data_IF_499147315558
#
_entry.id   IF_499147315558
#
_cell.length_a   1.000
_cell.length_b   1.000
_cell.length_c   1.000
_cell.angle_alpha   90.00
_cell.angle_beta   90.00
_cell.angle_gamma   90.00
#
_symmetry.space_group_name_H-M   'P 1'
#
loop_
_entity.id
_entity.type
_entity.pdbx_description
1 polymer ?
#
# COMPACT_ATOMS: atom_id res chain seq x y z
N UNK A 1 20.76 -3.24 7.98
CA UNK A 1 19.99 -2.94 6.94
C UNK A 1 18.64 -3.41 8.07
N UNK A 2 17.59 -2.70 7.36
CA UNK A 2 15.82 -3.41 7.53
C UNK A 2 15.74 -3.23 6.10
N UNK A 3 15.84 -4.91 5.88
CA UNK A 3 15.25 -5.09 4.51
C UNK A 3 14.03 -5.03 4.58
N UNK A 4 13.27 -3.82 3.88
CA UNK A 4 12.02 -3.37 3.23
C UNK A 4 11.40 -4.84 2.36
N UNK A 5 10.48 -5.28 2.52
CA UNK A 5 9.64 -6.09 1.89
C UNK A 5 9.24 -5.35 0.51
N UNK A 6 9.31 -5.89 -0.95
CA UNK A 6 8.94 -5.19 -1.70
C UNK A 6 8.25 -5.74 -2.31
N UNK A 7 7.04 -4.75 -3.05
CA UNK A 7 5.89 -5.21 -3.77
C UNK A 7 5.71 -4.08 -5.37
N UNK A 8 5.15 -5.24 -6.22
CA UNK A 8 5.38 -4.66 -7.39
C UNK A 8 3.45 -4.27 -7.41
N UNK A 9 3.15 -3.27 -7.66
CA UNK A 9 1.81 -2.74 -7.93
C UNK A 9 1.77 -2.07 -9.65
N UNK A 10 0.22 -2.94 -9.79
CA UNK A 10 0.16 -2.08 -11.29
C UNK A 10 -0.69 -0.78 -10.99
N UNK A 11 -0.04 0.30 -11.29
CA UNK A 11 -1.02 1.77 -11.35
C UNK A 11 -1.77 1.88 -12.68
N UNK A 12 -2.53 3.01 -12.83
CA UNK A 12 -3.37 3.47 -12.95
C UNK A 12 -2.94 4.03 -14.57
N UNK A 13 -1.92 4.30 -14.85
CA UNK A 13 -0.94 5.08 -16.36
C UNK A 13 -0.69 3.07 -16.60
N UNK A 14 -0.78 1.94 -16.65
CA UNK A 14 -0.93 0.80 -17.16
C UNK A 14 0.69 0.36 -16.77
N UNK A 15 1.81 1.00 -16.36
CA UNK A 15 2.97 0.21 -15.63
C UNK A 15 2.80 -0.15 -14.55
N UNK A 16 3.65 -1.15 -14.19
CA UNK A 16 4.10 -1.51 -12.69
C UNK A 16 5.00 -0.59 -12.24
N UNK A 17 4.99 -0.48 -10.65
CA UNK A 17 5.52 0.26 -10.12
C UNK A 17 6.56 -0.56 -8.85
N UNK A 18 7.49 -0.87 -8.06
CA UNK A 18 7.73 -1.09 -7.03
C UNK A 18 7.68 -0.13 -5.82
N UNK A 19 6.97 -1.07 -4.71
CA UNK A 19 7.40 -0.03 -3.45
C UNK A 19 7.76 -0.86 -2.68
N UNK A 20 8.17 -0.13 -1.31
CA UNK A 20 8.64 -0.57 -0.70
C UNK A 20 7.57 -0.91 0.59
N UNK A 21 7.37 -1.85 1.47
CA UNK A 21 6.22 -1.84 2.62
C UNK A 21 7.08 -1.66 3.34
N UNK A 22 6.08 -0.42 3.98
CA UNK A 22 6.72 0.69 5.30
C UNK A 22 6.10 -0.11 6.46
N UNK A 23 4.58 -0.30 6.09
CA UNK A 23 3.84 -1.06 7.67
C UNK A 23 2.47 -1.77 6.95
N UNK A 24 2.05 -2.53 7.54
CA UNK A 24 0.60 -3.15 7.67
C UNK A 24 -0.61 -2.87 8.98
N UNK A 25 -1.81 -2.84 8.03
CA UNK A 25 -2.37 -2.24 9.36
C UNK A 25 -4.09 -2.71 9.01
N UNK A 26 -4.92 -2.81 10.10
CA UNK A 26 -6.03 -3.47 9.65
C UNK A 26 -7.18 -2.25 10.07
N UNK A 27 -7.85 -1.67 9.69
CA UNK A 27 -8.95 -0.34 9.58
C UNK A 27 -10.72 -0.89 9.45
N UNK A 28 -11.26 -1.08 10.03
CA UNK A 28 -12.82 -1.15 9.97
C UNK A 28 -13.08 -2.58 9.24
N UNK A 29 -12.03 -3.57 10.23
CA UNK A 29 -12.42 -4.85 9.40
C UNK A 29 -11.63 -5.21 8.07
N UNK A 30 -11.04 -4.26 7.31
CA UNK A 30 -10.47 -4.26 5.98
C UNK A 30 -9.06 -3.66 6.19
N UNK A 31 -7.75 -5.11 5.62
CA UNK A 31 -6.43 -4.89 5.83
C UNK A 31 -6.29 -3.44 4.91
N UNK A 32 -5.15 -2.51 5.53
CA UNK A 32 -3.97 -1.96 4.42
C UNK A 32 -2.84 -1.79 4.57
N UNK A 33 -2.29 -1.66 3.39
CA UNK A 33 -0.32 -1.66 2.88
C UNK A 33 0.17 0.13 3.05
N UNK A 34 0.85 0.19 4.22
CA UNK A 34 1.83 1.84 4.31
C UNK A 34 2.86 1.50 3.03
N UNK A 35 2.98 2.33 2.03
CA UNK A 35 4.02 1.89 0.93
C UNK A 35 4.81 2.82 0.59
N UNK A 36 5.68 2.85 0.02
CA UNK A 36 6.84 4.23 -0.45
C UNK A 36 7.58 3.91 -1.68
N UNK A 37 7.01 4.80 -2.89
CA UNK A 37 7.43 4.52 -4.21
C UNK A 37 9.00 4.05 -4.02
N UNK A 38 9.99 3.27 -4.76
CA UNK A 38 10.93 3.04 -5.01
C UNK A 38 10.96 3.53 -6.86
N UNK A 39 11.84 4.56 -6.80
CA UNK A 39 12.48 4.99 -7.86
C UNK A 39 13.77 4.45 -7.89
N UNK A 40 14.43 3.83 -9.08
CA UNK A 40 15.96 3.19 -9.17
C UNK A 40 16.31 2.83 -7.90
N UNK A 41 17.46 3.30 -7.48
CA UNK A 41 17.98 2.31 -5.54
C UNK A 41 17.15 3.09 -4.73
N UNK A 42 16.29 4.31 -4.87
CA UNK A 42 16.04 4.88 -3.67
C UNK A 42 14.85 5.05 -2.89
N UNK A 43 14.34 5.36 -2.27
CA UNK A 43 13.32 5.20 -1.49
C UNK A 43 12.34 6.83 -1.58
N UNK A 44 11.00 6.96 -2.15
CA UNK A 44 11.07 7.90 -1.89
C UNK A 44 9.89 8.60 -0.89
N UNK A 45 10.31 9.82 -1.02
CA UNK A 45 9.65 10.86 0.19
C UNK A 45 8.13 10.69 0.16
N UNK A 46 7.27 9.83 0.30
CA UNK A 46 6.04 9.67 0.68
C UNK A 46 5.24 8.37 0.47
N UNK A 47 4.12 8.23 1.40
CA UNK A 47 3.53 7.06 2.13
C UNK A 47 2.08 6.70 0.96
N UNK A 48 2.11 5.99 0.58
CA UNK A 48 0.70 5.43 -0.44
C UNK A 48 0.05 4.48 0.60
N UNK A 49 -1.23 4.26 0.49
CA UNK A 49 -2.07 3.13 1.38
C UNK A 49 -3.09 2.56 -0.20
N UNK A 50 -2.52 1.57 0.35
CA UNK A 50 -3.35 0.36 -0.48
C UNK A 50 -4.41 -0.61 0.68
N UNK A 51 -5.61 -1.15 -0.29
CA UNK A 51 -6.07 -2.09 0.27
C UNK A 51 -5.30 -3.48 -0.26
N UNK A 52 -5.40 -3.96 1.01
CA UNK A 52 -4.62 -5.83 0.20
C UNK A 52 -5.82 -6.60 0.72
N UNK A 53 -6.07 -7.68 0.73
CA UNK A 53 -7.17 -9.05 1.26
C UNK A 53 -6.74 -10.42 0.28
N UNK A 54 -6.94 -11.55 1.18
CA UNK A 54 -6.57 -12.39 1.06
C UNK A 54 -7.63 -12.95 -0.20
N UNK A 55 -7.24 -13.44 -1.59
CA UNK A 55 -8.26 -13.80 -2.29
C UNK A 55 -8.51 -15.45 -2.40
N UNK A 56 -9.37 -16.05 -2.70
CA UNK A 56 -9.71 -17.43 -2.23
C UNK A 56 -8.86 -18.70 -2.38
N UNK A 57 -7.58 -18.32 -3.46
CA UNK A 57 -6.72 -19.31 -3.42
C UNK A 57 -5.24 -19.41 -2.82
N UNK A 58 -5.64 -17.93 -1.57
CA UNK A 58 -4.47 -17.62 -0.82
C UNK A 58 -3.52 -17.07 -1.17
N UNK A 59 -3.78 -16.10 -2.22
CA UNK A 59 -2.50 -15.34 -2.77
C UNK A 59 -3.27 -13.81 -2.15
N UNK A 60 -2.30 -12.94 -2.06
CA UNK A 60 -2.78 -11.70 -1.73
C UNK A 60 -2.90 -11.07 -2.58
N UNK A 61 -4.35 -9.76 -3.10
CA UNK A 61 -4.24 -9.18 -3.92
C UNK A 61 -4.52 -7.77 -3.17
N UNK A 62 -3.52 -7.26 -3.53
CA UNK A 62 -3.38 -5.38 -3.58
C UNK A 62 -4.21 -4.40 -4.43
N UNK A 63 -4.90 -3.88 -4.43
CA UNK A 63 -6.04 -2.58 -4.80
C UNK A 63 -5.90 -1.36 -4.73
N UNK A 64 -5.70 -0.37 -5.46
CA UNK A 64 -6.29 1.15 -5.03
C UNK A 64 -7.68 1.31 -4.23
N UNK A 65 -7.26 2.57 -3.48
CA UNK A 65 -8.29 3.26 -2.95
C UNK A 65 -9.19 3.83 -3.76
N UNK A 66 -10.45 3.75 -4.31
CA UNK A 66 -10.75 4.82 -5.35
C UNK A 66 -12.01 5.57 -4.93
N UNK A 67 -12.20 5.14 -3.18
CA UNK A 67 -13.33 6.07 -2.75
C UNK A 67 -12.36 7.18 -1.83
N UNK A 68 -12.47 8.67 -2.37
CA UNK A 68 -11.16 9.54 -1.74
C UNK A 68 -11.61 9.62 -0.49
N UNK A 69 -13.34 9.50 0.04
CA UNK A 69 -13.56 9.28 1.78
C UNK A 69 -12.79 8.44 2.38
N UNK A 70 -12.65 7.24 1.94
CA UNK A 70 -12.03 5.96 2.37
C UNK A 70 -10.37 6.04 2.85
N UNK A 71 -9.77 6.65 1.44
CA UNK A 71 -8.57 6.92 1.50
C UNK A 71 -8.05 7.75 2.69
N UNK A 72 -8.95 8.99 2.75
CA UNK A 72 -8.84 10.25 3.99
C UNK A 72 -8.89 9.70 5.51
N UNK A 73 -10.03 8.62 5.59
CA UNK A 73 -10.24 8.25 6.55
C UNK A 73 -9.20 7.26 7.23
N UNK A 74 -8.64 6.80 5.95
CA UNK A 74 -7.47 5.48 6.95
C UNK A 74 -5.99 6.04 6.79
N UNK A 75 -6.25 7.07 5.67
CA UNK A 75 -4.40 8.18 6.07
C UNK A 75 -4.69 8.93 7.28
N UNK A 76 -5.67 9.68 7.88
CA UNK A 76 -5.88 10.01 9.08
C UNK A 76 -5.93 8.99 9.68
N UNK A 77 -6.54 7.67 10.13
CA UNK A 77 -6.09 6.88 10.87
C UNK A 77 -4.43 5.97 11.15
N UNK A 78 -3.73 6.01 9.90
CA UNK A 78 -2.15 5.92 9.56
C UNK A 78 -1.44 6.55 10.26
N UNK A 79 -1.74 8.02 10.14
CA UNK A 79 -1.52 9.28 11.02
C UNK A 79 -1.36 9.41 12.40
N UNK A 80 -2.40 8.92 13.10
CA UNK A 80 -3.04 8.93 14.55
C UNK A 80 -2.29 8.00 15.31
N UNK A 81 -1.71 6.40 14.32
CA UNK A 81 -1.20 5.24 15.20
C UNK A 81 -0.04 5.58 15.72
#
# INVERSE_FOLDING_TARGET
MEEYEVISIPVSDGTERDFAIMDTFEFEGQGYLAVSLIEGDEIQEGVYIYRYHNAEDGDVVVEQITLPSEYKKVTKFYEQM
#
